data_IF_006296376007
#
_entry.id   IF_006296376007
#
_cell.length_a   1.000
_cell.length_b   1.000
_cell.length_c   1.000
_cell.angle_alpha   90.00
_cell.angle_beta   90.00
_cell.angle_gamma   90.00
#
_symmetry.space_group_name_H-M   'P 1'
#
loop_
_entity.id
_entity.type
_entity.pdbx_description
1 polymer ?
#
# COMPACT_ATOMS: atom_id res chain seq x y z
N UNK A 1 27.48 -68.62 -13.30
CA UNK A 1 28.09 -67.15 -12.63
C UNK A 1 26.48 -66.37 -12.33
N UNK A 2 26.02 -66.52 -11.29
CA UNK A 2 24.89 -66.45 -11.06
C UNK A 2 24.41 -64.68 -10.64
N UNK A 3 23.70 -63.51 -11.36
CA UNK A 3 23.93 -62.42 -11.37
C UNK A 3 22.38 -62.03 -10.37
N UNK A 4 22.35 -61.84 -9.09
CA UNK A 4 21.37 -61.69 -8.24
C UNK A 4 20.22 -60.21 -8.47
N UNK A 5 19.69 -60.36 -8.38
CA UNK A 5 18.50 -58.81 -9.16
C UNK A 5 18.12 -58.55 -7.39
N UNK A 6 18.77 -57.31 -6.75
CA UNK A 6 18.43 -56.79 -5.70
C UNK A 6 17.24 -55.71 -6.02
N UNK A 7 16.17 -56.14 -5.36
CA UNK A 7 14.33 -55.85 -5.09
C UNK A 7 14.99 -53.83 -4.48
N UNK A 8 14.98 -52.94 -4.88
CA UNK A 8 14.54 -51.96 -4.13
C UNK A 8 13.36 -51.61 -3.35
N UNK A 9 13.78 -51.32 -1.95
CA UNK A 9 12.86 -51.11 -0.97
C UNK A 9 12.61 -49.41 -1.67
N UNK A 10 10.47 -49.67 -1.77
CA UNK A 10 9.81 -48.62 -1.61
C UNK A 10 9.92 -48.13 -0.05
N UNK A 11 10.49 -46.73 0.19
CA UNK A 11 10.39 -46.41 1.47
C UNK A 11 8.97 -45.94 1.46
N UNK A 12 7.61 -46.50 2.16
CA UNK A 12 6.37 -46.07 2.44
C UNK A 12 6.58 -44.33 3.17
N UNK A 13 6.21 -43.45 2.74
CA UNK A 13 6.00 -42.27 3.40
C UNK A 13 4.83 -42.16 4.33
N UNK A 14 5.26 -42.66 5.63
CA UNK A 14 3.93 -42.71 6.48
C UNK A 14 3.31 -40.81 6.71
N UNK A 15 2.59 -40.79 6.93
CA UNK A 15 1.82 -39.47 7.18
C UNK A 15 2.51 -39.03 8.58
N UNK A 16 2.99 -38.01 8.56
CA UNK A 16 3.40 -37.59 10.00
C UNK A 16 1.94 -36.99 10.85
N UNK A 17 1.37 -37.92 12.09
CA UNK A 17 0.34 -37.93 12.83
C UNK A 17 0.51 -36.35 13.46
N UNK A 18 0.23 -35.03 12.90
CA UNK A 18 0.40 -34.02 13.52
C UNK A 18 -0.29 -33.81 14.92
N UNK A 19 -0.20 -33.86 16.12
CA UNK A 19 -0.32 -34.32 17.09
C UNK A 19 -1.68 -33.02 17.75
N UNK A 20 -3.24 -33.70 18.00
CA UNK A 20 -4.34 -33.36 18.33
C UNK A 20 -4.01 -32.84 19.35
N UNK A 21 -3.66 -31.44 19.60
CA UNK A 21 -3.62 -30.83 20.43
C UNK A 21 -5.46 -31.06 21.70
N UNK A 22 -5.51 -31.81 22.19
CA UNK A 22 -6.80 -32.16 22.73
C UNK A 22 -7.31 -30.54 23.11
N UNK A 23 -8.07 -29.77 22.10
CA UNK A 23 -9.24 -28.60 21.87
C UNK A 23 -10.09 -28.79 23.40
N UNK A 24 -9.76 -28.61 24.20
CA UNK A 24 -10.64 -28.42 25.46
C UNK A 24 -11.80 -27.92 25.29
N UNK A 25 -12.70 -28.41 24.36
CA UNK A 25 -13.74 -27.35 24.57
C UNK A 25 -14.55 -26.64 25.52
N UNK A 26 -13.81 -26.45 26.82
CA UNK A 26 -13.86 -25.46 27.82
C UNK A 26 -13.48 -24.11 26.56
N UNK A 27 -14.68 -24.15 25.62
CA UNK A 27 -14.97 -22.80 25.30
C UNK A 27 -14.61 -21.52 27.16
N UNK A 28 -13.98 -20.93 27.39
CA UNK A 28 -14.89 -20.19 28.98
C UNK A 28 -15.61 -19.18 28.35
N UNK A 29 -16.51 -19.92 28.70
CA UNK A 29 -17.64 -19.19 28.70
C UNK A 29 -17.30 -18.23 29.52
N UNK A 30 -17.41 -16.56 29.53
CA UNK A 30 -17.52 -15.91 30.11
C UNK A 30 -19.17 -16.21 30.77
N UNK A 31 -18.76 -16.77 31.85
CA UNK A 31 -20.20 -17.09 32.84
C UNK A 31 -20.73 -15.80 33.40
N UNK A 32 -21.25 -14.94 32.08
CA UNK A 32 -22.26 -13.86 33.02
C UNK A 32 -23.07 -13.89 34.30
N UNK A 33 -22.81 -14.98 34.92
CA UNK A 33 -23.10 -14.76 36.18
C UNK A 33 -22.36 -14.17 36.97
N UNK A 34 -21.69 -12.64 36.61
CA UNK A 34 -21.55 -11.51 37.45
C UNK A 34 -22.43 -11.20 38.01
N UNK A 35 -23.31 -11.46 39.50
CA UNK A 35 -24.47 -11.20 40.08
C UNK A 35 -25.10 -9.60 39.37
N UNK A 36 -26.00 -9.59 39.39
CA UNK A 36 -26.84 -8.51 38.42
C UNK A 36 -27.27 -7.57 39.65
N UNK A 37 -25.98 -6.90 40.29
CA UNK A 37 -26.17 -5.72 41.01
C UNK A 37 -26.04 -4.29 40.62
N UNK A 38 -26.52 -4.02 39.50
CA UNK A 38 -26.84 -2.72 39.16
C UNK A 38 -26.10 -2.00 38.89
N UNK A 39 -24.89 -2.32 39.20
CA UNK A 39 -23.92 -1.62 38.20
C UNK A 39 -22.81 -2.03 37.09
N UNK A 40 -23.16 -2.24 36.18
CA UNK A 40 -21.87 -2.46 34.87
C UNK A 40 -20.79 -2.36 35.80
N UNK A 41 -19.72 -3.12 35.43
CA UNK A 41 -18.52 -2.82 35.39
C UNK A 41 -18.14 -1.52 34.50
N UNK A 42 -17.27 -0.65 34.73
CA UNK A 42 -16.56 0.63 33.99
C UNK A 42 -16.02 -0.25 32.86
N UNK A 43 -16.73 0.81 31.74
CA UNK A 43 -16.33 0.53 30.45
C UNK A 43 -14.98 -0.27 29.96
N UNK A 44 -13.58 0.27 30.78
CA UNK A 44 -12.42 -0.26 30.51
C UNK A 44 -12.32 -2.07 30.39
N UNK A 45 -13.01 -2.16 31.65
CA UNK A 45 -13.12 -3.62 32.72
C UNK A 45 -12.63 -4.76 31.59
N UNK A 46 -13.66 -4.80 30.97
CA UNK A 46 -13.96 -5.50 29.75
C UNK A 46 -12.97 -6.22 29.24
N UNK A 47 -12.27 -5.03 28.12
CA UNK A 47 -10.99 -4.85 27.40
C UNK A 47 -9.87 -4.86 28.09
N UNK A 48 -9.62 -5.05 29.39
CA UNK A 48 -8.49 -5.38 30.13
C UNK A 48 -8.50 -6.75 30.36
N UNK A 49 -9.94 -7.34 30.61
CA UNK A 49 -9.70 -8.77 31.18
C UNK A 49 -9.57 -9.88 30.04
N UNK A 50 -10.27 -9.21 28.71
CA UNK A 50 -9.92 -10.06 27.40
C UNK A 50 -8.80 -10.08 26.58
N UNK A 51 -7.90 -8.66 27.41
CA UNK A 51 -6.04 -8.80 26.70
C UNK A 51 -5.62 -9.41 27.58
N UNK A 52 -5.58 -9.75 28.56
CA UNK A 52 -4.94 -10.23 29.55
C UNK A 52 -4.94 -12.14 29.76
N UNK A 53 -6.37 -12.27 29.22
CA UNK A 53 -6.56 -13.57 28.69
C UNK A 53 -6.16 -14.00 27.12
N UNK A 54 -6.05 -12.97 26.26
CA UNK A 54 -5.62 -13.22 25.26
C UNK A 54 -3.58 -13.25 25.44
N UNK A 55 -3.18 -12.60 26.36
CA UNK A 55 -1.97 -12.74 26.94
C UNK A 55 -1.68 -13.88 27.57
N UNK A 56 -2.37 -14.73 27.87
CA UNK A 56 -1.81 -15.88 28.40
C UNK A 56 -2.50 -17.33 27.71
N UNK A 57 -3.50 -17.10 26.78
CA UNK A 57 -3.09 -18.20 25.52
C UNK A 57 -1.83 -18.69 24.85
N UNK A 58 -1.20 -17.28 25.02
CA UNK A 58 0.59 -17.45 24.25
C UNK A 58 0.20 -17.62 22.64
N UNK A 59 -1.25 -17.10 22.12
CA UNK A 59 -1.12 -16.50 21.10
C UNK A 59 -0.18 -16.54 20.07
N UNK A 60 0.87 -15.55 20.74
CA UNK A 60 1.82 -14.49 20.20
C UNK A 60 2.85 -15.14 20.68
N UNK A 61 2.78 -16.68 21.25
CA UNK A 61 4.46 -17.03 21.53
C UNK A 61 5.24 -15.79 22.78
N UNK A 62 6.41 -15.25 22.44
CA UNK A 62 6.92 -14.15 23.29
C UNK A 62 6.21 -13.40 23.31
N UNK A 63 5.39 -12.51 22.03
CA UNK A 63 5.14 -11.12 22.45
C UNK A 63 3.68 -11.23 23.29
N UNK A 64 3.93 -9.60 23.72
CA UNK A 64 2.94 -9.37 24.62
C UNK A 64 1.52 -8.07 23.99
N UNK A 65 0.21 -8.16 24.04
CA UNK A 65 -0.41 -7.21 24.16
C UNK A 65 -0.03 -6.04 25.26
N UNK A 66 1.19 -4.92 24.99
CA UNK A 66 1.75 -3.66 25.85
C UNK A 66 0.45 -3.01 26.47
N UNK A 67 0.92 -2.32 27.29
CA UNK A 67 0.00 -1.03 28.40
C UNK A 67 -0.25 0.32 27.35
N UNK A 68 0.55 0.60 26.64
CA UNK A 68 0.52 1.63 25.56
C UNK A 68 -0.36 1.14 24.61
N UNK A 69 -0.79 -0.12 23.88
CA UNK A 69 -1.74 -0.39 22.89
C UNK A 69 -3.21 -0.42 24.47
N UNK A 70 -3.41 -0.88 25.14
CA UNK A 70 -4.37 -1.22 25.78
C UNK A 70 -4.89 0.28 26.61
N UNK A 71 -3.74 1.32 26.19
CA UNK A 71 -4.37 3.37 27.06
C UNK A 71 -4.83 3.57 25.10
N UNK A 72 -4.58 2.92 23.73
CA UNK A 72 -4.83 3.20 22.75
C UNK A 72 -6.14 2.70 22.11
N UNK A 73 -6.59 1.39 22.83
CA UNK A 73 -7.92 0.85 23.01
C UNK A 73 -8.90 1.25 23.72
N UNK A 74 -8.36 1.94 24.89
CA UNK A 74 -9.79 2.97 25.93
C UNK A 74 -9.71 4.27 24.93
N UNK A 75 -9.31 4.38 23.66
CA UNK A 75 -9.83 5.35 23.17
C UNK A 75 -10.88 5.29 22.61
N UNK A 76 -11.01 3.99 22.20
CA UNK A 76 -12.57 3.56 21.04
C UNK A 76 -13.63 3.30 22.62
N UNK A 77 -14.44 3.50 21.84
CA UNK A 77 -15.87 2.70 22.73
C UNK A 77 -15.85 1.02 22.90
N UNK A 78 -16.18 0.79 23.81
CA UNK A 78 -15.86 -0.83 24.20
C UNK A 78 -16.25 -1.63 23.32
N UNK A 79 -17.45 -1.55 22.63
CA UNK A 79 -18.10 -2.13 21.47
C UNK A 79 -17.13 -2.76 20.10
N UNK A 80 -16.44 -1.76 19.63
CA UNK A 80 -15.19 -1.28 19.03
C UNK A 80 -14.33 -2.11 19.39
N UNK A 81 -13.67 -1.24 20.48
CA UNK A 81 -12.63 -2.48 21.28
C UNK A 81 -12.58 -3.74 21.30
N UNK A 82 -13.25 -4.18 21.59
CA UNK A 82 -13.42 -5.51 21.41
C UNK A 82 -13.83 -6.42 20.20
N UNK A 83 -14.67 -5.65 19.70
CA UNK A 83 -14.24 -5.93 17.90
C UNK A 83 -12.84 -6.14 17.24
N UNK A 84 -12.42 -5.12 17.78
CA UNK A 84 -10.59 -5.20 17.25
C UNK A 84 -10.01 -6.20 17.81
N UNK A 85 -10.18 -6.55 19.50
CA UNK A 85 -9.63 -8.06 19.99
C UNK A 85 -10.42 -8.88 19.52
N UNK A 86 -11.33 -9.15 18.96
CA UNK A 86 -11.91 -10.64 18.34
C UNK A 86 -11.31 -10.26 17.36
N UNK A 87 -11.26 -9.70 16.26
CA UNK A 87 -10.84 -9.52 15.13
C UNK A 87 -8.90 -10.27 15.63
N UNK A 88 -8.25 -9.76 16.34
CA UNK A 88 -6.93 -10.11 16.61
C UNK A 88 -6.89 -10.90 16.63
N UNK A 89 -7.84 -12.35 17.57
CA UNK A 89 -8.01 -13.66 18.22
C UNK A 89 -7.87 -14.45 16.68
N UNK A 90 -8.57 -14.38 16.34
CA UNK A 90 -8.84 -14.98 14.33
C UNK A 90 -7.60 -14.71 14.04
N UNK A 91 -7.14 -13.50 13.94
CA UNK A 91 -5.60 -13.69 13.51
C UNK A 91 -4.45 -14.02 13.56
N UNK A 92 -4.88 -14.43 14.96
CA UNK A 92 -3.86 -14.69 16.02
C UNK A 92 -3.89 -16.51 16.05
N UNK A 93 -5.14 -17.08 15.80
CA UNK A 93 -5.34 -18.35 16.00
C UNK A 93 -4.59 -18.69 14.34
N UNK A 94 -4.66 -18.34 13.60
CA UNK A 94 -4.32 -18.14 12.02
C UNK A 94 -2.99 -18.03 11.68
N UNK A 95 -2.32 -18.30 12.79
CA UNK A 95 -0.95 -17.33 12.80
C UNK A 95 -0.24 -16.26 11.86
N UNK A 96 -1.48 -15.13 11.54
CA UNK A 96 -0.62 -14.39 10.53
C UNK A 96 -0.34 -13.05 11.14
N UNK A 97 -0.29 -12.85 12.79
CA UNK A 97 0.20 -11.91 13.15
C UNK A 97 1.33 -12.31 13.88
N UNK A 98 2.65 -11.28 13.32
CA UNK A 98 3.90 -11.22 13.95
C UNK A 98 3.90 -10.04 14.82
N UNK A 99 3.10 -9.53 15.13
CA UNK A 99 3.33 -8.41 15.74
C UNK A 99 1.78 -8.01 16.63
N UNK A 100 1.65 -8.39 18.14
CA UNK A 100 0.20 -7.42 18.46
C UNK A 100 -0.13 -6.10 18.83
N UNK A 101 0.88 -5.43 19.33
CA UNK A 101 0.95 -4.13 19.33
C UNK A 101 0.90 -3.20 18.05
N UNK A 102 1.58 -3.68 16.90
CA UNK A 102 1.33 -3.52 15.86
C UNK A 102 0.30 -3.56 15.13
N UNK A 103 -0.70 -4.46 15.15
CA UNK A 103 -1.83 -4.63 14.73
C UNK A 103 -2.77 -3.73 15.75
N UNK A 104 -2.94 -3.79 16.95
CA UNK A 104 -4.15 -3.20 17.87
C UNK A 104 -4.04 -1.74 17.13
N UNK A 105 -2.33 -0.96 17.25
CA UNK A 105 -2.54 0.50 17.21
C UNK A 105 -2.86 0.47 15.69
N UNK A 106 -3.01 -0.16 14.36
CA UNK A 106 -3.14 0.16 13.64
C UNK A 106 -4.84 -0.16 13.04
N UNK A 107 -5.48 -1.33 13.72
CA UNK A 107 -6.80 -1.26 13.93
C UNK A 107 -7.51 0.30 14.76
N UNK A 108 -6.75 0.71 15.85
CA UNK A 108 -6.98 1.54 16.48
C UNK A 108 -6.97 2.57 15.98
N UNK A 109 -6.26 3.08 15.02
CA UNK A 109 -6.40 4.38 13.92
C UNK A 109 -7.41 4.16 12.93
N UNK A 110 -7.64 3.08 12.34
CA UNK A 110 -8.62 2.69 11.15
C UNK A 110 -9.86 2.99 12.09
N UNK A 111 -10.48 2.83 13.39
CA UNK A 111 -11.88 2.52 13.76
C UNK A 111 -11.47 4.12 14.03
N UNK A 112 -10.86 5.14 14.84
CA UNK A 112 -11.06 6.39 14.88
C UNK A 112 -11.16 7.29 13.69
N UNK A 113 -11.13 6.71 12.76
CA UNK A 113 -11.15 7.23 11.92
C UNK A 113 -12.00 7.22 11.23
N UNK A 114 -13.01 6.05 11.07
CA UNK A 114 -14.36 5.36 10.29
C UNK A 114 -15.43 6.62 11.37
N UNK A 115 -15.39 6.92 12.36
CA UNK A 115 -15.84 7.29 13.37
C UNK A 115 -15.76 9.10 12.77
N UNK A 116 -15.08 9.58 12.53
CA UNK A 116 -14.93 10.71 12.41
C UNK A 116 -15.57 10.87 10.72
N UNK A 117 -15.25 9.52 10.59
CA UNK A 117 -16.03 9.89 8.56
C UNK A 117 -17.34 9.28 8.45
N UNK A 118 -17.60 9.21 9.59
CA UNK A 118 -19.44 8.75 9.66
C UNK A 118 -20.07 10.05 10.16
N UNK A 119 -20.15 11.07 10.33
CA UNK A 119 -20.80 12.15 9.54
C UNK A 119 -21.55 12.47 8.50
N UNK A 120 -22.47 12.83 8.13
CA UNK A 120 -23.45 12.69 6.96
C UNK A 120 -22.49 12.97 6.05
N UNK A 121 -22.80 12.73 5.04
CA UNK A 121 -21.25 12.88 3.71
C UNK A 121 -21.44 14.74 3.55
N UNK A 122 -20.59 14.69 3.95
CA UNK A 122 -20.63 17.11 4.12
C UNK A 122 -20.50 17.31 2.17
N UNK A 123 -21.40 17.43 1.97
CA UNK A 123 -21.47 18.04 0.83
C UNK A 123 -21.09 19.58 1.30
N UNK A 124 -19.42 20.13 0.35
CA UNK A 124 -19.26 21.51 0.18
C UNK A 124 -18.55 21.58 1.18
N UNK A 125 -17.21 21.68 1.36
CA UNK A 125 -16.26 22.99 1.64
C UNK A 125 -15.22 22.97 0.68
N UNK A 126 -15.32 23.82 -0.22
CA UNK A 126 -14.79 24.27 -1.31
C UNK A 126 -13.91 25.56 -0.78
N UNK A 127 -12.73 25.55 -0.28
CA UNK A 127 -11.76 27.07 -0.20
C UNK A 127 -10.52 26.52 0.26
N UNK A 128 -10.55 25.16 0.61
CA UNK A 128 -8.32 24.98 1.35
C UNK A 128 -9.46 23.27 0.39
N UNK A 129 -7.65 23.34 -0.75
CA UNK A 129 -7.97 22.27 -1.57
C UNK A 129 -7.37 20.99 -0.89
N UNK A 130 -8.43 19.92 -1.40
CA UNK A 130 -8.73 18.59 -0.74
C UNK A 130 -7.04 17.91 -0.41
N UNK A 131 -7.19 17.45 1.03
CA UNK A 131 -5.65 16.69 0.69
C UNK A 131 -5.60 15.47 -0.18
N UNK A 132 -4.88 15.12 -0.47
CA UNK A 132 -4.83 14.23 -1.48
C UNK A 132 -5.91 13.08 -1.40
N UNK A 133 -6.70 12.42 -2.23
CA UNK A 133 -7.41 11.46 -1.72
C UNK A 133 -6.97 10.49 -0.85
N UNK A 134 -7.19 9.54 -0.63
CA UNK A 134 -6.59 8.88 0.79
C UNK A 134 -6.04 7.59 -0.28
N UNK A 135 -7.24 6.94 -1.49
CA UNK A 135 -6.37 6.19 -2.27
C UNK A 135 -4.72 6.84 -3.07
N UNK A 136 -5.15 8.43 -2.87
CA UNK A 136 -3.53 8.11 -3.99
C UNK A 136 -2.48 8.14 -3.25
N UNK A 137 -2.44 8.50 -1.85
CA UNK A 137 -1.41 8.93 -0.75
C UNK A 137 -1.26 7.57 -0.58
N UNK A 138 -1.90 6.27 -0.30
CA UNK A 138 -1.50 4.88 -0.12
C UNK A 138 -0.73 4.21 -1.33
N UNK A 139 -1.15 4.96 -2.73
CA UNK A 139 -0.40 4.27 -3.78
C UNK A 139 0.97 5.01 -3.35
N UNK A 140 1.46 6.25 -3.37
CA UNK A 140 2.32 6.74 -3.47
C UNK A 140 3.15 5.89 -2.21
N UNK A 141 2.55 6.11 -0.91
CA UNK A 141 3.55 5.26 -0.15
C UNK A 141 3.62 3.70 -0.25
N UNK A 142 2.95 3.26 -0.51
CA UNK A 142 3.37 1.70 -1.43
C UNK A 142 4.69 1.84 -2.32
N UNK A 143 4.34 2.70 -3.53
CA UNK A 143 5.69 2.57 -4.33
C UNK A 143 6.89 3.34 -3.91
N UNK A 144 7.31 4.28 -2.63
CA UNK A 144 8.38 4.44 -2.09
C UNK A 144 8.67 3.74 -0.99
N UNK A 145 7.42 2.51 -0.40
CA UNK A 145 8.17 1.44 0.32
C UNK A 145 8.64 0.10 -0.50
N UNK A 146 7.96 0.15 -1.01
CA UNK A 146 8.72 -1.38 -2.65
C UNK A 146 10.19 -1.03 -3.41
N UNK A 147 10.23 0.67 -3.08
CA UNK A 147 12.01 0.94 -3.98
C UNK A 147 11.90 1.09 -5.03
N UNK A 148 10.82 1.01 -6.06
CA UNK A 148 10.89 1.08 -7.26
C UNK A 148 11.76 2.68 -7.86
N UNK A 149 12.12 3.64 -7.12
CA UNK A 149 12.94 4.86 -7.54
C UNK A 149 14.62 4.46 -6.59
N UNK A 150 14.78 3.68 -6.03
CA UNK A 150 16.14 3.58 -5.34
C UNK A 150 15.94 4.55 -4.23
N UNK A 151 16.96 5.71 -4.11
CA UNK A 151 17.28 6.53 -3.21
C UNK A 151 16.18 7.44 -3.49
N UNK A 152 15.63 7.82 -4.54
CA UNK A 152 14.16 8.89 -4.41
C UNK A 152 13.18 8.25 -4.26
N UNK A 153 12.57 9.64 -3.50
CA UNK A 153 11.11 8.65 -2.92
C UNK A 153 9.98 10.06 -3.55
N UNK A 154 8.88 9.60 -4.04
CA UNK A 154 7.88 10.38 -4.15
C UNK A 154 8.27 11.55 -3.15
N UNK A 155 7.91 13.17 -3.36
CA UNK A 155 7.88 14.10 -2.11
C UNK A 155 6.67 14.62 -1.68
N UNK A 156 6.21 15.52 -0.64
CA UNK A 156 5.17 15.64 -0.35
C UNK A 156 4.80 17.12 -1.42
N UNK A 157 5.57 17.41 -2.11
CA UNK A 157 5.00 18.40 -3.14
C UNK A 157 4.60 17.70 -4.45
N UNK A 158 5.07 16.65 -4.78
CA UNK A 158 4.52 15.78 -6.01
C UNK A 158 3.04 15.19 -5.46
N UNK A 159 3.15 15.21 -4.17
CA UNK A 159 1.74 14.35 -3.64
C UNK A 159 0.60 15.52 -3.34
N UNK A 160 0.93 16.80 -3.24
CA UNK A 160 -0.01 17.95 -3.22
C UNK A 160 0.03 18.04 -4.37
N UNK A 161 0.69 18.09 -5.68
CA UNK A 161 0.27 18.43 -7.12
C UNK A 161 -1.02 17.29 -7.39
N UNK A 162 -0.43 15.98 -6.69
CA UNK A 162 -1.10 15.13 -7.79
C UNK A 162 -2.87 14.78 -6.86
N UNK A 163 -3.20 15.54 -5.63
CA UNK A 163 -4.18 16.01 -5.11
C UNK A 163 -4.51 17.46 -5.69
N UNK A 164 -4.07 17.90 -6.48
CA UNK A 164 -4.98 19.01 -7.44
C UNK A 164 -5.86 18.64 -8.82
N UNK A 165 -5.77 17.18 -9.07
CA UNK A 165 -6.35 16.49 -9.90
C UNK A 165 -7.36 15.76 -9.50
N UNK A 166 -8.20 15.55 -10.50
CA UNK A 166 -9.56 14.07 -10.49
C UNK A 166 -8.93 12.90 -9.54
N UNK A 167 -9.32 12.10 -8.88
CA UNK A 167 -8.57 10.96 -8.17
C UNK A 167 -8.36 9.77 -9.49
N UNK A 168 -8.94 9.69 -10.26
CA UNK A 168 -9.28 8.65 -11.35
C UNK A 168 -7.61 9.38 -12.38
N UNK A 169 -7.52 10.36 -12.44
CA UNK A 169 -6.43 10.84 -13.05
C UNK A 169 -5.06 10.50 -12.25
N UNK A 170 -4.87 11.37 -11.20
CA UNK A 170 -3.87 10.46 -10.60
C UNK A 170 -3.21 9.40 -10.30
N UNK A 171 -4.66 8.60 -10.15
CA UNK A 171 -3.84 7.06 -9.98
C UNK A 171 -3.46 6.72 -11.13
N UNK A 172 -3.90 7.02 -12.54
CA UNK A 172 -3.58 6.84 -14.21
C UNK A 172 -2.34 7.31 -13.95
N UNK A 173 -2.07 8.52 -13.31
CA UNK A 173 -0.57 8.80 -13.55
C UNK A 173 0.48 7.82 -12.33
N UNK A 174 0.30 7.73 -11.32
CA UNK A 174 0.92 6.39 -11.14
C UNK A 174 0.97 5.08 -11.00
N UNK A 175 0.01 4.72 -11.77
CA UNK A 175 0.67 3.23 -13.02
C UNK A 175 1.08 3.67 -13.93
N UNK A 176 1.13 4.31 -14.49
CA UNK A 176 1.85 4.79 -16.01
C UNK A 176 3.68 5.10 -15.43
N UNK A 177 4.08 5.61 -14.07
CA UNK A 177 5.10 5.99 -13.39
C UNK A 177 5.37 4.71 -12.88
N UNK A 178 4.81 3.77 -12.31
CA UNK A 178 4.66 2.05 -11.77
C UNK A 178 5.59 2.00 -12.89
N UNK A 179 4.67 1.41 -13.93
CA UNK A 179 5.30 1.01 -15.33
C UNK A 179 6.24 0.81 -15.92
N UNK A 180 6.70 2.37 -16.14
CA UNK A 180 7.87 2.71 -16.17
C UNK A 180 8.98 2.52 -15.29
N UNK A 181 8.93 3.14 -14.00
CA UNK A 181 9.55 2.27 -13.13
C UNK A 181 10.24 0.65 -13.48
N UNK A 182 9.29 -0.32 -13.52
CA UNK A 182 9.77 -1.17 -13.86
C UNK A 182 10.37 -1.63 -15.07
N UNK A 183 10.50 -0.67 -15.83
CA UNK A 183 11.07 -0.81 -17.30
C UNK A 183 12.43 0.28 -16.96
N UNK A 184 12.71 0.68 -15.83
CA UNK A 184 13.87 1.18 -15.39
C UNK A 184 13.95 2.73 -16.35
N UNK A 185 12.67 3.06 -16.79
CA UNK A 185 12.59 4.22 -17.71
C UNK A 185 12.85 5.38 -16.78
N UNK A 186 12.71 5.17 -15.61
CA UNK A 186 12.75 6.79 -14.88
C UNK A 186 13.78 6.60 -13.68
N UNK A 187 14.37 7.93 -13.69
CA UNK A 187 15.53 8.53 -13.23
C UNK A 187 14.89 9.47 -11.80
N UNK A 188 14.27 10.12 -11.87
CA UNK A 188 13.64 11.06 -10.70
C UNK A 188 11.93 10.89 -11.29
N UNK A 189 11.59 10.35 -10.27
CA UNK A 189 9.96 10.16 -9.92
C UNK A 189 9.10 11.64 -9.76
N UNK A 190 10.00 12.53 -8.90
CA UNK A 190 8.99 14.30 -8.64
C UNK A 190 8.93 14.42 -10.33
N UNK A 191 10.04 14.91 -10.70
CA UNK A 191 9.87 15.34 -12.22
C UNK A 191 9.27 14.62 -13.06
N UNK A 192 8.94 13.45 -12.68
CA UNK A 192 7.75 12.97 -13.67
C UNK A 192 6.13 13.31 -13.22
N UNK A 193 6.10 13.04 -11.80
CA UNK A 193 4.28 13.40 -11.22
C UNK A 193 4.56 14.97 -11.75
N UNK A 194 5.24 15.72 -11.44
CA UNK A 194 5.05 17.19 -11.98
C UNK A 194 4.65 17.37 -13.34
N UNK A 195 5.51 16.67 -14.06
CA UNK A 195 5.45 16.83 -15.97
C UNK A 195 4.11 16.09 -16.21
N UNK A 196 3.88 15.03 -15.66
CA UNK A 196 2.29 14.51 -16.02
C UNK A 196 1.22 15.19 -15.59
N UNK A 197 1.17 15.90 -14.33
CA UNK A 197 0.78 16.95 -13.89
C UNK A 197 0.70 17.85 -14.71
N UNK A 198 1.28 18.24 -15.23
CA UNK A 198 1.14 19.68 -16.21
C UNK A 198 0.63 20.09 -17.45
N UNK A 199 1.02 17.78 -18.19
CA UNK A 199 -0.20 17.62 -18.94
C UNK A 199 -1.15 17.85 -18.99
N UNK A 200 -1.78 17.28 -17.78
CA UNK A 200 -2.91 16.48 -17.54
C UNK A 200 -4.04 18.06 -17.39
N UNK A 201 -3.47 19.16 -16.98
CA UNK A 201 -3.81 20.07 -16.58
C UNK A 201 -3.74 21.06 -17.98
N UNK A 202 -2.55 20.75 -18.84
CA UNK A 202 -2.90 21.60 -20.24
C UNK A 202 -3.30 21.45 -21.09
N UNK A 203 -4.08 19.25 -21.19
CA UNK A 203 -4.53 19.34 -22.01
C UNK A 203 -6.66 19.30 -21.53
N UNK A 204 -6.97 19.30 -20.40
CA UNK A 204 -7.73 20.00 -19.85
C UNK A 204 -8.59 21.43 -20.69
N UNK A 205 -7.07 22.47 -20.98
CA UNK A 205 -7.24 23.79 -21.09
C UNK A 205 -8.09 23.61 -22.60
N UNK A 206 -7.07 22.81 -23.73
CA UNK A 206 -6.66 22.61 -25.01
C UNK A 206 -8.29 22.13 -25.74
N UNK A 207 -9.07 20.92 -23.95
CA UNK A 207 -10.28 20.38 -25.13
C UNK A 207 -11.14 21.53 -24.67
N UNK A 208 -11.30 22.47 -23.89
CA UNK A 208 -12.39 23.84 -23.78
C UNK A 208 -12.20 24.38 -25.18
N UNK A 209 -11.52 25.05 -25.69
CA UNK A 209 -11.36 25.74 -26.91
C UNK A 209 -11.18 24.84 -28.50
N UNK A 210 -11.22 23.59 -28.46
CA UNK A 210 -10.52 22.42 -29.52
C UNK A 210 -11.79 22.40 -30.70
N UNK A 211 -12.81 22.50 -30.25
CA UNK A 211 -13.87 22.29 -31.63
C UNK A 211 -14.83 23.32 -31.86
N UNK A 212 -14.74 24.69 -31.76
CA UNK A 212 -15.81 25.14 -32.54
C UNK A 212 -14.80 26.20 -33.29
N UNK A 213 -13.41 25.72 -33.71
CA UNK A 213 -12.57 26.67 -34.70
C UNK A 213 -12.00 25.93 -36.00
N UNK A 214 -12.81 24.99 -36.54
CA UNK A 214 -12.69 24.37 -37.83
C UNK A 214 -13.83 23.76 -38.69
N UNK A 215 -15.09 24.25 -37.79
CA UNK A 215 -15.83 24.63 -38.85
C UNK A 215 -15.80 26.03 -39.68
N UNK A 216 -15.36 25.93 -41.30
CA UNK A 216 -15.19 26.61 -42.06
C UNK A 216 -14.03 27.63 -42.48
N UNK A 217 -13.19 26.55 -43.33
CA UNK A 217 -12.34 27.54 -44.10
C UNK A 217 -11.98 26.58 -45.40
N UNK A 218 -12.83 26.32 -46.39
CA UNK A 218 -12.38 26.14 -47.45
C UNK A 218 -11.74 26.93 -48.66
N UNK A 219 -10.86 27.35 -48.06
CA UNK A 219 -9.89 28.33 -48.53
C UNK A 219 -8.85 27.51 -49.26
N UNK A 220 -8.43 26.70 -50.34
CA UNK A 220 -7.69 26.05 -51.20
C UNK A 220 -6.62 27.17 -51.04
N UNK A 221 -5.11 26.68 -50.91
CA UNK A 221 -3.99 27.83 -51.46
C UNK A 221 -3.70 26.70 -52.69
N UNK A 222 -4.30 27.51 -53.73
CA UNK A 222 -4.02 26.57 -54.97
C UNK A 222 -2.16 27.05 -55.40
N UNK A 223 -1.52 26.50 -55.53
CA UNK A 223 0.06 26.73 -55.95
C UNK A 223 0.92 27.54 -55.33
N UNK A 224 1.99 27.02 -54.60
CA UNK A 224 3.24 27.68 -54.41
C UNK A 224 4.30 26.83 -54.51
N UNK A 225 4.79 26.56 -55.69
CA UNK A 225 6.12 25.87 -56.06
C UNK A 225 7.51 26.92 -55.79
N UNK A 226 7.65 26.61 -54.56
CA UNK A 226 8.52 27.56 -53.94
C UNK A 226 10.15 26.45 -53.51
N UNK A 227 10.99 26.34 -54.73
CA UNK A 227 12.59 26.42 -53.93
C UNK A 227 13.12 25.07 -52.64
N UNK A 228 13.46 24.02 -53.20
CA UNK A 228 14.78 24.01 -52.59
C UNK A 228 15.70 24.87 -51.74
N UNK A 229 15.20 24.46 -50.55
CA UNK A 229 16.54 24.84 -49.54
C UNK A 229 17.23 24.02 -49.19
N UNK A 230 18.68 23.54 -49.36
CA UNK A 230 19.41 23.39 -49.26
C UNK A 230 20.39 23.37 -48.00
N UNK A 231 20.96 22.67 -47.57
CA UNK A 231 22.04 22.71 -46.33
C UNK A 231 21.58 22.06 -44.95
N UNK A 232 21.96 21.55 -44.17
CA UNK A 232 22.24 20.90 -42.81
C UNK A 232 22.93 19.93 -42.57
N UNK A 233 23.76 20.53 -42.64
CA UNK A 233 25.40 19.23 -42.33
C UNK A 233 25.08 19.12 -41.50
N UNK A 234 25.63 18.08 -40.94
CA UNK A 234 25.25 17.60 -39.67
C UNK A 234 26.08 17.60 -38.00
N UNK A 235 25.89 17.21 -37.08
CA UNK A 235 26.66 16.66 -35.84
C UNK A 235 26.07 15.48 -35.49
N UNK A 236 27.36 14.40 -35.79
CA UNK A 236 26.96 12.92 -35.48
C UNK A 236 27.86 13.26 -34.24
N UNK A 237 27.29 12.76 -32.69
CA UNK A 237 27.89 12.81 -31.94
C UNK A 237 28.53 11.28 -31.44
N UNK A 238 29.79 11.09 -31.70
CA UNK A 238 30.17 9.67 -31.42
C UNK A 238 30.83 9.95 -29.94
N UNK A 239 29.30 8.91 -30.14
CA UNK A 239 29.89 8.01 -28.02
C UNK A 239 31.04 7.26 -27.99
N UNK A 240 31.54 8.03 -27.52
CA UNK A 240 33.09 7.29 -27.54
C UNK A 240 32.86 6.08 -26.37
N UNK A 241 32.64 5.12 -27.04
CA UNK A 241 32.76 3.55 -26.17
C UNK A 241 34.68 3.34 -25.22
N UNK A 242 34.49 4.04 -24.33
CA UNK A 242 36.02 3.96 -23.31
C UNK A 242 36.38 2.08 -22.65
N UNK A 243 37.13 1.71 -22.80
CA UNK A 243 37.85 0.07 -22.54
C UNK A 243 37.75 -0.12 -21.25
N UNK A 244 36.89 -0.93 -20.30
CA UNK A 244 37.53 -0.75 -19.20
C UNK A 244 38.22 -2.14 -19.21
N UNK A 245 39.64 -1.57 -18.61
CA UNK A 245 40.42 -1.94 -18.32
C UNK A 245 40.23 -2.13 -15.93
N UNK A 246 40.11 -3.53 -15.77
CA UNK A 246 40.58 -4.03 -14.35
C UNK A 246 40.74 -4.93 -14.15
N UNK A 247 41.67 -5.42 -14.41
CA UNK A 247 42.45 -7.03 -13.83
C UNK A 247 42.93 -6.41 -12.13
N UNK A 248 42.05 -7.61 -11.82
CA UNK A 248 42.26 -7.43 -10.29
C UNK A 248 43.00 -8.96 -9.37
N UNK A 249 43.80 -9.92 -9.94
CA UNK A 249 44.27 -10.91 -9.28
C UNK A 249 44.90 -10.17 -8.11
N UNK A 250 44.22 -10.68 -7.12
CA UNK A 250 45.50 -10.71 -5.86
C UNK A 250 44.93 -11.81 -4.80
N UNK A 251 46.25 -12.91 -5.10
CA UNK A 251 46.62 -13.96 -4.06
C UNK A 251 46.54 -13.44 -2.66
N UNK A 252 46.07 -14.49 -1.60
CA UNK A 252 46.83 -14.73 -0.53
C UNK A 252 45.55 -15.87 0.00
#
# INVERSE_FOLDING_TARGET
MGGGKGKGRTQSWAPVQKPQLKRSQQSPYWDDREPQRGGGPPAGVKVMKKVNWLNRQGFFGKQKVDEDALEMLGTLPDDRAMSVLENLEQKAENGDIWNPNSYVVKAVIRHSTQMNSAGPPSSYSANSGPPAAVPVMKKVNWLNREGFFGKEAIDEDAVEMLGSLPVDRALSILTNIEEKANAGGIWNPNSYVVKAVVRHQTSLKNDRWGDDRWGDDRRQPKGGKGKAGKGGKGTALAIRSGPSKGKGKSRY
#
